data_IF_029706193088
#
_entry.id   IF_029706193088
#
_cell.length_a   1.000
_cell.length_b   1.000
_cell.length_c   1.000
_cell.angle_alpha   90.00
_cell.angle_beta   90.00
_cell.angle_gamma   90.00
#
_symmetry.space_group_name_H-M   'P 1'
#
loop_
_entity.id
_entity.type
_entity.pdbx_description
1 polymer ?
#
# COMPACT_ATOMS: atom_id res chain seq x y z
N UNK A 1 -12.91 -22.33 5.83
CA UNK A 1 -12.70 -20.95 5.07
C UNK A 1 -12.75 -19.94 5.84
N UNK A 2 -11.92 -18.70 5.59
CA UNK A 2 -12.58 -17.45 5.87
C UNK A 2 -13.78 -16.81 5.36
N UNK A 3 -14.92 -16.76 6.22
CA UNK A 3 -15.82 -15.96 5.70
C UNK A 3 -16.36 -15.08 5.24
N UNK A 4 -14.88 -13.81 6.34
CA UNK A 4 -15.55 -12.46 6.72
C UNK A 4 -14.43 -12.11 6.09
N UNK A 5 -14.65 -11.00 4.73
CA UNK A 5 -12.85 -10.55 4.48
C UNK A 5 -11.72 -11.22 4.10
N UNK A 6 -11.57 -13.01 3.67
CA UNK A 6 -10.22 -13.36 3.26
C UNK A 6 -9.70 -13.50 4.99
N UNK A 7 -10.18 -13.19 5.99
CA UNK A 7 -9.93 -13.55 7.28
C UNK A 7 -8.64 -12.05 7.29
N UNK A 8 -8.54 -11.06 6.32
CA UNK A 8 -7.58 -10.15 6.21
C UNK A 8 -6.23 -10.59 5.72
N UNK A 9 -6.24 -11.89 4.62
CA UNK A 9 -5.15 -11.70 3.47
C UNK A 9 -5.62 -11.33 2.83
N UNK A 10 -4.43 -11.18 2.08
CA UNK A 10 -4.09 -10.68 0.56
C UNK A 10 -5.19 -11.36 -0.46
N UNK A 11 -5.56 -10.72 -1.48
CA UNK A 11 -6.14 -10.89 -2.18
C UNK A 11 -6.16 -12.22 -2.93
N UNK A 12 -4.80 -12.00 -3.54
CA UNK A 12 -4.05 -13.45 -3.77
C UNK A 12 -3.46 -14.62 -3.07
N UNK A 13 -4.01 -14.49 -1.47
CA UNK A 13 -3.78 -15.21 -0.85
C UNK A 13 -4.71 -16.38 -0.69
N UNK A 14 -4.82 -17.58 -0.06
CA UNK A 14 -5.99 -18.33 0.30
C UNK A 14 -5.70 -18.45 1.85
N UNK A 15 -6.78 -18.17 2.36
CA UNK A 15 -7.00 -18.22 3.67
C UNK A 15 -7.80 -19.46 4.63
N UNK A 16 -7.03 -19.51 5.49
CA UNK A 16 -7.34 -20.95 6.19
C UNK A 16 -7.11 -20.23 8.25
N UNK A 17 -7.83 -21.62 8.44
CA UNK A 17 -7.36 -21.63 10.10
C UNK A 17 -6.62 -22.38 10.39
N UNK A 18 -5.83 -22.19 11.35
CA UNK A 18 -4.29 -22.72 12.34
C UNK A 18 -4.60 -23.85 13.28
N UNK A 19 -4.77 -25.10 13.21
CA UNK A 19 -5.62 -26.07 13.66
C UNK A 19 -5.33 -25.96 15.23
N UNK A 20 -4.31 -24.87 15.73
CA UNK A 20 -4.28 -25.56 17.52
C UNK A 20 -5.50 -24.01 18.29
N UNK A 21 -5.66 -23.08 17.52
CA UNK A 21 -6.09 -21.67 18.47
C UNK A 21 -6.90 -20.97 17.26
N UNK A 22 -7.65 -21.28 16.05
CA UNK A 22 -8.25 -20.84 14.90
C UNK A 22 -7.32 -19.57 14.49
N UNK A 23 -6.02 -19.25 14.77
CA UNK A 23 -5.49 -17.90 14.03
C UNK A 23 -5.83 -18.43 12.46
N UNK A 24 -5.80 -17.09 11.75
CA UNK A 24 -6.08 -17.11 10.52
C UNK A 24 -4.42 -17.46 9.63
N UNK A 25 -4.31 -17.96 9.00
CA UNK A 25 -3.43 -18.46 8.25
C UNK A 25 -3.42 -18.60 6.56
N UNK A 26 -2.79 -17.37 6.07
CA UNK A 26 -2.66 -16.71 4.64
C UNK A 26 -1.59 -17.67 3.80
N UNK A 27 -1.98 -17.98 2.77
CA UNK A 27 -1.00 -18.70 1.93
C UNK A 27 -1.11 -18.30 0.37
N UNK A 28 0.01 -17.53 0.26
CA UNK A 28 -0.16 -17.12 -1.45
C UNK A 28 -0.72 -18.67 -2.41
N UNK A 29 -1.54 -17.53 -3.34
CA UNK A 29 -1.76 -18.80 -4.31
C UNK A 29 -0.79 -18.98 -5.34
N UNK A 30 -1.01 -19.92 -6.14
CA UNK A 30 0.20 -20.46 -6.95
C UNK A 30 0.43 -19.59 -7.83
N UNK A 31 1.79 -19.19 -8.44
CA UNK A 31 2.17 -18.00 -8.83
C UNK A 31 2.43 -16.49 -7.96
N UNK A 32 2.33 -16.82 -6.70
CA UNK A 32 2.62 -15.47 -5.72
C UNK A 32 3.67 -16.22 -4.39
N UNK A 33 4.63 -15.06 -4.22
CA UNK A 33 5.48 -15.38 -3.45
C UNK A 33 4.84 -14.43 -2.33
N UNK A 34 4.54 -14.81 -0.89
CA UNK A 34 4.37 -14.11 0.11
C UNK A 34 5.70 -13.14 0.18
N UNK A 35 5.20 -11.79 0.61
CA UNK A 35 5.91 -10.65 1.27
C UNK A 35 5.56 -10.12 2.76
N UNK A 36 6.22 -10.04 3.77
CA UNK A 36 5.79 -9.96 4.64
C UNK A 36 5.70 -8.59 4.85
N UNK A 37 4.63 -8.02 5.22
CA UNK A 37 4.40 -6.54 5.06
C UNK A 37 3.93 -6.76 6.73
N UNK A 38 4.84 -6.48 8.31
CA UNK A 38 4.07 -6.18 9.39
C UNK A 38 3.10 -8.01 10.22
N UNK A 39 1.75 -7.54 9.87
CA UNK A 39 1.05 -8.35 10.85
C UNK A 39 0.00 -8.96 9.24
N UNK A 40 0.31 -8.79 8.15
CA UNK A 40 -0.45 -8.92 6.96
C UNK A 40 0.43 -9.82 5.76
N UNK A 41 0.51 -11.02 5.21
CA UNK A 41 0.63 -11.62 4.39
C UNK A 41 0.07 -11.23 2.87
N UNK A 42 1.37 -10.64 2.18
CA UNK A 42 0.76 -9.73 0.65
C UNK A 42 1.43 -10.70 0.04
N UNK A 43 0.40 -11.03 -1.28
CA UNK A 43 1.09 -11.98 -2.38
C UNK A 43 1.17 -11.21 -3.70
N UNK A 44 2.46 -10.82 -4.02
CA UNK A 44 3.11 -10.53 -5.24
C UNK A 44 3.03 -11.68 -6.42
N UNK A 45 3.01 -11.61 -7.68
CA UNK A 45 3.25 -12.29 -8.57
C UNK A 45 4.49 -12.76 -8.71
N UNK A 46 4.99 -14.35 -8.84
CA UNK A 46 6.24 -14.50 -8.26
C UNK A 46 6.67 -14.40 -9.99
N UNK A 47 5.92 -14.22 -10.97
CA UNK A 47 6.78 -14.10 -12.31
C UNK A 47 7.00 -13.00 -12.59
N UNK A 48 6.48 -12.09 -11.53
CA UNK A 48 7.21 -10.33 -12.11
C UNK A 48 8.57 -10.19 -12.25
N UNK A 49 9.83 -10.99 -12.76
CA UNK A 49 10.48 -9.94 -12.46
C UNK A 49 11.15 -8.92 -12.81
N UNK A 50 11.41 -8.33 -11.88
CA UNK A 50 11.44 -6.22 -11.51
C UNK A 50 12.23 -6.16 -12.66
N UNK A 51 12.03 -5.20 -13.39
CA UNK A 51 12.94 -4.78 -14.19
C UNK A 51 14.21 -4.57 -13.26
N UNK A 52 15.50 -4.42 -14.49
CA UNK A 52 16.81 -4.37 -13.71
C UNK A 52 17.16 -3.10 -12.69
N UNK A 53 17.56 -3.00 -11.62
CA UNK A 53 17.54 -1.90 -10.66
C UNK A 53 16.15 -1.62 -9.78
N UNK A 54 15.35 -2.12 -9.64
CA UNK A 54 14.03 -2.13 -9.39
C UNK A 54 14.13 -3.04 -8.15
N UNK A 55 13.35 -2.95 -6.97
CA UNK A 55 12.73 -3.97 -5.97
C UNK A 55 12.20 -3.17 -5.53
N UNK A 56 11.10 -3.89 -4.17
CA UNK A 56 10.22 -3.42 -3.52
C UNK A 56 10.13 -2.48 -2.00
N UNK A 57 9.82 -1.62 -2.35
CA UNK A 57 9.40 -1.00 -0.51
C UNK A 57 8.12 -1.06 -0.23
N UNK A 58 8.38 -0.92 1.05
CA UNK A 58 6.98 -1.09 2.04
C UNK A 58 6.41 0.44 2.69
N UNK A 59 5.39 0.37 2.89
CA UNK A 59 5.20 1.41 4.30
C UNK A 59 5.60 1.49 5.49
N UNK A 60 6.23 2.11 6.16
CA UNK A 60 6.81 2.40 7.57
C UNK A 60 5.36 1.70 8.59
N UNK A 61 5.39 0.92 8.86
CA UNK A 61 4.71 -0.27 9.75
C UNK A 61 4.06 1.30 10.68
N UNK A 62 4.80 2.60 11.20
CA UNK A 62 4.24 3.40 12.21
C UNK A 62 3.35 4.37 11.51
N UNK A 63 2.88 4.59 10.04
CA UNK A 63 2.13 4.86 9.14
C UNK A 63 0.95 3.95 8.63
N UNK A 64 0.50 2.94 9.19
CA UNK A 64 -0.11 1.72 9.50
C UNK A 64 -1.22 2.14 10.33
N UNK A 65 -1.93 2.31 9.70
CA UNK A 65 -3.89 2.45 10.09
C UNK A 65 -3.74 3.96 10.42
N UNK A 66 -2.99 4.88 9.35
CA UNK A 66 -2.96 6.45 9.93
C UNK A 66 -4.85 6.71 8.87
N UNK A 67 -5.32 7.91 9.42
CA UNK A 67 -6.84 8.21 9.10
C UNK A 67 -6.45 8.96 8.05
N UNK A 68 -7.91 9.45 6.71
CA UNK A 68 -8.26 10.24 6.05
C UNK A 68 -9.59 10.52 6.47
N UNK A 69 -10.17 11.71 6.75
CA UNK A 69 -9.36 12.55 7.98
C UNK A 69 -8.32 12.54 8.62
N UNK A 70 -7.06 13.49 8.59
CA UNK A 70 -6.60 13.39 9.46
C UNK A 70 -5.31 14.17 9.43
N UNK A 71 -3.94 14.26 9.49
CA UNK A 71 -2.82 15.29 9.69
C UNK A 71 -2.42 15.60 8.27
N UNK A 72 -2.19 17.21 7.97
CA UNK A 72 -2.34 17.51 6.65
C UNK A 72 -1.17 18.37 6.79
N UNK A 73 -0.68 18.81 5.96
CA UNK A 73 0.64 19.55 5.77
C UNK A 73 0.73 19.92 3.61
N UNK A 74 0.47 21.27 3.70
CA UNK A 74 0.72 22.09 2.12
C UNK A 74 -0.57 21.44 1.46
N UNK A 75 -0.32 21.68 0.10
CA UNK A 75 -1.56 21.76 -1.16
C UNK A 75 -1.40 20.69 -1.70
N UNK A 76 -2.44 20.18 -1.92
CA UNK A 76 -2.62 18.41 -2.83
C UNK A 76 -3.23 18.86 -4.19
N UNK A 77 -2.53 17.60 -5.08
CA UNK A 77 -3.32 17.80 -6.37
C UNK A 77 -4.71 17.63 -6.25
N UNK A 78 -5.05 17.89 -7.05
CA UNK A 78 -6.57 17.62 -8.01
C UNK A 78 -6.70 15.68 -8.09
N UNK A 79 -7.48 14.80 -8.30
CA UNK A 79 -7.69 13.94 -8.71
C UNK A 79 -8.95 13.62 -9.14
N UNK A 80 -9.34 12.60 -9.74
CA UNK A 80 -10.80 12.50 -10.73
C UNK A 80 -10.92 11.37 -9.70
N UNK A 81 -10.31 10.18 -8.72
CA UNK A 81 -10.47 9.46 -8.38
C UNK A 81 -11.08 9.66 -7.00
N UNK A 82 -11.06 10.33 -6.16
CA UNK A 82 -11.52 11.13 -5.36
C UNK A 82 -11.09 12.01 -4.46
N UNK A 83 -11.73 13.43 -3.34
CA UNK A 83 -11.20 14.21 -2.82
C UNK A 83 -10.20 13.50 -1.72
N UNK A 84 -10.17 12.45 -1.24
CA UNK A 84 -9.48 11.93 0.02
C UNK A 84 -7.86 11.35 -0.92
N UNK A 85 -6.97 12.42 -0.47
CA UNK A 85 -5.66 11.87 -0.91
C UNK A 85 -4.45 11.58 0.41
N UNK A 86 -3.51 10.94 -0.39
CA UNK A 86 -3.10 10.20 0.50
C UNK A 86 -1.36 10.46 0.12
N UNK A 87 -0.20 11.27 0.17
CA UNK A 87 0.74 11.36 0.50
C UNK A 87 1.72 10.67 0.58
N UNK A 88 2.69 9.88 -0.40
CA UNK A 88 3.54 8.85 0.08
C UNK A 88 4.85 9.29 -0.16
N UNK A 89 5.73 9.18 0.17
CA UNK A 89 7.26 9.73 0.03
C UNK A 89 8.71 9.07 0.28
N UNK A 90 9.32 8.50 -0.77
CA UNK A 90 10.39 8.06 -0.71
C UNK A 90 11.69 8.90 -0.07
N UNK A 91 12.11 8.50 1.38
CA UNK A 91 13.10 9.56 1.97
C UNK A 91 14.10 9.49 1.56
N UNK A 92 15.20 8.45 0.80
CA UNK A 92 16.45 8.73 0.31
C UNK A 92 16.50 9.40 -0.97
N UNK A 93 17.77 9.65 -1.08
CA UNK A 93 17.83 10.77 -2.63
C UNK A 93 17.63 10.32 -3.95
N UNK A 94 17.94 8.89 -4.35
CA UNK A 94 18.25 7.86 -5.29
C UNK A 94 17.04 7.16 -5.73
N UNK A 95 15.81 7.01 -5.15
CA UNK A 95 15.16 6.27 -5.33
C UNK A 95 13.97 7.00 -5.80
N UNK A 96 13.15 6.35 -7.06
CA UNK A 96 11.78 6.83 -7.91
C UNK A 96 10.57 5.67 -7.80
N UNK A 97 9.17 6.12 -7.31
CA UNK A 97 8.22 5.22 -7.68
C UNK A 97 8.05 4.89 -8.83
N UNK A 98 7.93 3.49 -8.82
CA UNK A 98 7.58 2.55 -10.73
C UNK A 98 6.11 2.44 -10.61
N UNK A 99 5.81 1.92 -9.14
CA UNK A 99 4.69 1.00 -9.33
C UNK A 99 4.41 1.53 -7.58
N UNK A 100 2.70 1.83 -7.22
CA UNK A 100 2.29 1.76 -5.93
C UNK A 100 1.27 0.81 -5.57
N UNK A 101 0.76 0.54 -4.73
CA UNK A 101 -0.46 -0.35 -4.42
C UNK A 101 -0.72 0.12 -2.51
N UNK A 102 -1.78 0.87 -2.26
CA UNK A 102 -2.19 1.05 -1.09
C UNK A 102 -3.65 0.58 -0.65
N UNK A 103 -3.47 -0.37 0.60
CA UNK A 103 -4.99 -1.17 0.95
C UNK A 103 -5.08 -0.59 2.03
N UNK A 104 -6.85 0.17 1.45
CA UNK A 104 -7.71 0.60 2.58
C UNK A 104 -8.64 -0.24 2.48
N UNK A 105 -9.43 0.47 4.16
CA UNK A 105 -10.01 -0.34 4.53
C UNK A 105 -11.78 -0.37 4.12
N UNK A 106 -12.02 1.08 3.44
CA UNK A 106 -13.15 0.72 2.23
C UNK A 106 -13.06 0.99 1.36
N UNK A 107 -11.97 0.91 0.58
CA UNK A 107 -12.06 1.03 -0.81
C UNK A 107 -10.70 -0.08 -0.99
N UNK A 108 -10.58 -0.76 -0.22
CA UNK A 108 -9.85 -1.94 -0.59
C UNK A 108 -8.69 -1.71 -1.50
N UNK A 109 -7.95 -2.14 -2.64
CA UNK A 109 -6.56 -1.70 -3.19
C UNK A 109 -6.57 -0.93 -4.08
N UNK A 110 -5.78 0.25 -3.77
CA UNK A 110 -5.84 1.36 -4.97
C UNK A 110 -4.31 1.32 -5.48
N UNK A 111 -4.28 1.77 -6.61
CA UNK A 111 -3.17 1.23 -7.67
C UNK A 111 -2.48 2.73 -8.49
N UNK A 112 -4.08 3.28 -8.59
CA UNK A 112 -4.17 4.77 -9.39
C UNK A 112 -2.89 5.55 -8.26
N UNK A 113 -1.83 5.83 -9.11
CA UNK A 113 -0.88 6.99 -8.63
C UNK A 113 -0.51 8.70 -9.46
N UNK A 114 -0.30 9.55 -8.79
CA UNK A 114 -0.02 11.09 -9.09
C UNK A 114 1.24 10.76 -8.97
N UNK A 115 2.28 11.12 -9.70
CA UNK A 115 3.37 11.61 -8.75
C UNK A 115 3.55 13.38 -9.50
N UNK A 116 4.18 14.13 -8.14
CA UNK A 116 4.36 15.62 -8.44
C UNK A 116 4.73 16.17 -6.72
N UNK A 117 5.78 16.58 -6.85
CA UNK A 117 6.46 17.16 -7.94
C UNK A 117 7.61 16.66 -8.47
N UNK A 118 7.59 15.38 -7.89
CA UNK A 118 8.91 14.41 -8.52
C UNK A 118 8.55 13.14 -8.78
N UNK A 119 8.82 12.27 -9.28
CA UNK A 119 8.69 10.64 -8.82
C UNK A 119 9.12 9.66 -7.65
N UNK A 120 9.49 11.00 -6.31
CA UNK A 120 9.55 10.20 -4.84
C UNK A 120 7.90 10.69 -4.80
N UNK A 121 7.89 11.19 -5.06
CA UNK A 121 6.15 11.60 -4.21
C UNK A 121 4.98 11.02 -4.63
N UNK A 122 4.35 10.25 -4.59
CA UNK A 122 3.37 9.20 -4.89
C UNK A 122 1.78 9.43 -4.16
N UNK A 123 1.05 10.39 -5.06
CA UNK A 123 -0.45 10.96 -4.56
C UNK A 123 -1.36 9.27 -5.09
N UNK A 124 -1.96 8.93 -3.62
CA UNK A 124 -3.42 8.01 -4.05
C UNK A 124 -4.34 8.40 -3.76
N UNK A 125 -5.38 8.14 -4.04
CA UNK A 125 -6.59 8.62 -4.12
C UNK A 125 -7.78 7.91 -3.51
N UNK A 126 -8.82 8.26 -2.70
CA UNK A 126 -9.97 7.53 -2.11
C UNK A 126 -11.40 8.28 -2.25
N UNK A 127 -12.36 8.01 -2.63
CA UNK A 127 -13.38 8.69 -3.17
C UNK A 127 -13.99 9.11 -1.69
N UNK A 128 -14.11 8.18 -0.62
CA UNK A 128 -14.49 8.87 0.34
C UNK A 128 -13.55 8.62 1.97
N UNK A 129 -13.91 9.45 2.81
CA UNK A 129 -12.74 9.02 4.13
C UNK A 129 -12.36 7.30 4.61
N UNK A 130 -11.37 7.54 4.52
CA UNK A 130 -10.77 5.60 4.86
C UNK A 130 -9.59 5.70 6.05
N UNK A 131 -8.94 4.47 5.70
CA UNK A 131 -8.04 4.21 6.92
C UNK A 131 -6.91 3.37 5.77
N UNK A 132 -5.69 3.70 6.33
CA UNK A 132 -4.52 2.96 5.32
C UNK A 132 -4.65 1.88 5.86
N UNK A 133 -4.40 0.60 6.01
CA UNK A 133 -4.11 -0.62 6.06
C UNK A 133 -2.82 -1.06 6.04
N UNK A 134 -2.05 -1.11 5.00
CA UNK A 134 -0.65 -1.13 4.12
C UNK A 134 -0.78 -0.16 2.65
N UNK A 135 0.61 -0.57 2.75
CA UNK A 135 1.45 0.04 1.26
C UNK A 135 2.27 -0.52 0.75
N UNK A 136 2.49 -0.84 -0.54
CA UNK A 136 3.83 -1.41 -1.13
C UNK A 136 3.56 -0.83 -2.13
N UNK A 137 5.05 -0.99 -2.80
CA UNK A 137 5.74 -0.22 -4.29
C UNK A 137 6.50 -1.11 -4.89
N UNK A 138 6.94 -0.91 -6.33
CA UNK A 138 7.90 -1.21 -6.89
C UNK A 138 8.59 0.17 -7.24
N UNK A 139 10.07 -0.05 -6.85
CA UNK A 139 10.73 1.52 -6.91
C UNK A 139 11.56 1.17 -7.78
N UNK A 140 12.66 1.84 -8.23
CA UNK A 140 13.58 2.24 -8.79
C UNK A 140 15.08 3.21 -7.89
N UNK A 141 15.89 1.93 -7.65
CA UNK A 141 16.80 2.78 -6.67
C UNK A 141 16.74 1.62 -4.95
N UNK A 142 17.77 2.21 -4.20
CA UNK A 142 18.05 1.27 -3.31
C UNK A 142 17.11 1.74 -1.80
N UNK A 143 15.67 2.33 -1.83
CA UNK A 143 15.26 2.29 -0.62
C UNK A 143 14.33 1.12 -0.70
N UNK A 144 14.21 0.58 0.39
CA UNK A 144 13.47 -1.04 0.81
C UNK A 144 12.01 0.15 1.71
N UNK A 145 11.92 1.36 1.92
CA UNK A 145 10.47 2.05 2.81
C UNK A 145 10.48 3.05 2.04
N UNK A 146 8.86 3.39 2.70
CA UNK A 146 8.69 5.08 2.21
C UNK A 146 7.96 4.92 3.22
N UNK A 147 7.20 6.57 3.40
CA UNK A 147 6.33 7.20 3.92
C UNK A 147 4.90 7.34 3.84
N UNK A 148 4.47 7.64 4.91
CA UNK A 148 2.99 8.49 4.72
C UNK A 148 3.25 9.63 5.28
N UNK A 149 3.65 10.98 4.37
CA UNK A 149 4.20 12.05 4.75
C UNK A 149 3.01 13.35 5.45
N UNK A 150 1.74 12.98 4.47
CA UNK A 150 0.29 13.78 5.09
C UNK A 150 -1.02 12.75 4.25
N UNK A 151 -2.37 13.67 4.82
CA UNK A 151 -3.16 13.23 3.83
C UNK A 151 -3.77 14.69 3.43
N UNK A 152 -4.53 14.21 2.22
CA UNK A 152 -5.19 15.36 1.45
C UNK A 152 -7.04 15.33 2.23
N UNK A 153 -7.47 16.53 2.04
CA UNK A 153 -9.34 16.24 2.23
C UNK A 153 -9.52 17.07 1.34
N UNK A 154 -10.96 16.88 1.18
CA UNK A 154 -11.36 18.05 0.49
C UNK A 154 -11.38 19.16 0.67
N UNK A 155 -11.52 20.10 -0.19
CA UNK A 155 -10.79 21.38 0.41
C UNK A 155 -9.59 21.74 0.72
N UNK A 156 -8.85 20.94 0.82
CA UNK A 156 -7.22 21.46 1.23
C UNK A 156 -5.92 21.86 -0.18
#
# INVERSE_FOLDING_TARGET
VCEVRNGGCDPNAACSHGGSNNAVVCTCKKGYTPVASGSVTICVQATTTLAPGTQKAFLKDAHMGSMNPGFQTGQCPSSPDGPYGWHLLLQGTSTSFVSISCLFKSAGVVTSMIQTPSNKHAYVFTPTADTLLDAWAVVQGPDTEFVLSHVCNPGS
#
